data_IF_081581219493
#
_entry.id   IF_081581219493
#
_cell.length_a   1.000
_cell.length_b   1.000
_cell.length_c   1.000
_cell.angle_alpha   90.00
_cell.angle_beta   90.00
_cell.angle_gamma   90.00
#
_symmetry.space_group_name_H-M   'P 1'
#
loop_
_entity.id
_entity.type
_entity.pdbx_description
1 polymer ?
#
# COMPACT_ATOMS: atom_id res chain seq x y z
N UNK A 1 11.07 11.74 18.93
CA UNK A 1 12.40 11.42 18.36
C UNK A 1 11.87 9.74 17.29
N UNK A 2 12.44 9.75 16.19
CA UNK A 2 12.48 8.48 15.42
C UNK A 2 13.36 7.55 16.13
N UNK A 3 13.72 6.26 16.81
CA UNK A 3 14.05 5.53 17.04
C UNK A 3 14.75 5.10 16.11
N UNK A 4 16.37 4.65 16.30
CA UNK A 4 16.98 3.64 15.12
C UNK A 4 16.08 2.32 14.22
N UNK A 5 15.57 1.61 15.35
CA UNK A 5 14.96 1.04 14.81
C UNK A 5 13.81 1.13 14.06
N UNK A 6 12.93 2.25 14.19
CA UNK A 6 11.54 2.84 13.67
C UNK A 6 12.40 3.64 12.22
N UNK A 7 13.74 4.30 11.95
CA UNK A 7 14.33 4.59 11.17
C UNK A 7 14.33 3.57 10.26
N UNK A 8 15.38 2.22 10.56
CA UNK A 8 15.49 1.35 9.55
C UNK A 8 14.11 0.75 9.03
N UNK A 9 13.07 0.76 10.11
CA UNK A 9 12.03 0.19 9.39
C UNK A 9 11.44 0.76 8.25
N UNK A 10 11.63 2.44 8.33
CA UNK A 10 10.67 3.09 7.22
C UNK A 10 11.61 2.84 6.32
N UNK A 11 12.73 2.90 6.06
CA UNK A 11 13.93 2.57 5.18
C UNK A 11 13.08 1.22 4.08
N UNK A 12 13.30 0.39 5.12
CA UNK A 12 13.11 -1.07 4.40
C UNK A 12 11.35 -1.26 3.53
N UNK A 13 10.49 -0.22 4.67
CA UNK A 13 9.17 -0.48 4.17
C UNK A 13 9.44 0.40 2.97
N UNK A 14 10.07 1.72 2.46
CA UNK A 14 9.83 2.66 1.72
C UNK A 14 10.54 1.60 0.59
N UNK A 15 11.25 0.86 0.59
CA UNK A 15 12.42 0.13 -0.17
C UNK A 15 11.05 -1.14 -0.88
N UNK A 16 10.49 -1.89 0.18
CA UNK A 16 9.62 -2.70 -0.21
C UNK A 16 8.34 -2.11 -1.03
N UNK A 17 7.40 -0.81 -0.85
CA UNK A 17 6.43 0.12 -1.46
C UNK A 17 7.23 0.04 -2.62
N UNK A 18 8.37 0.66 -2.76
CA UNK A 18 8.71 1.35 -4.37
C UNK A 18 8.73 0.03 -4.88
N UNK A 19 9.11 -1.36 -4.39
CA UNK A 19 9.35 -2.32 -5.61
C UNK A 19 7.63 -2.94 -5.77
N UNK A 20 6.73 -2.88 -5.05
CA UNK A 20 5.71 -2.84 -5.00
C UNK A 20 4.49 -2.12 -6.32
N UNK A 21 5.30 -0.84 -6.06
CA UNK A 21 5.17 0.09 -7.19
C UNK A 21 5.42 0.25 -8.70
N UNK A 22 6.70 -0.43 -8.81
CA UNK A 22 7.54 -0.69 -10.11
C UNK A 22 6.68 -1.75 -10.60
N UNK A 23 6.36 -3.10 -9.59
CA UNK A 23 5.74 -3.76 -10.15
C UNK A 23 4.57 -3.63 -11.16
N UNK A 24 3.28 -2.86 -9.80
CA UNK A 24 2.34 -2.53 -10.71
C UNK A 24 2.42 -1.55 -11.77
N UNK A 25 3.33 -0.46 -11.95
CA UNK A 25 3.50 0.43 -13.24
C UNK A 25 4.43 -0.50 -14.28
N UNK A 26 4.80 -1.56 -14.16
CA UNK A 26 5.23 -2.92 -15.16
C UNK A 26 3.90 -3.78 -15.55
N UNK A 27 3.02 -3.72 -14.35
CA UNK A 27 1.71 -4.68 -14.59
C UNK A 27 0.76 -4.11 -15.52
N UNK A 28 0.67 -2.80 -14.95
CA UNK A 28 -0.61 -1.89 -15.18
C UNK A 28 -0.08 -0.57 -16.63
N UNK A 29 -1.03 0.35 -16.64
CA UNK A 29 -0.16 1.39 -17.48
C UNK A 29 0.74 2.33 -16.37
N UNK A 30 1.41 2.57 -16.45
CA UNK A 30 2.13 3.86 -15.51
C UNK A 30 1.79 5.06 -15.38
N UNK A 31 1.59 5.70 -13.87
CA UNK A 31 1.08 7.18 -14.22
C UNK A 31 2.36 7.84 -13.47
N UNK A 32 2.31 9.28 -13.73
CA UNK A 32 3.70 10.16 -12.53
C UNK A 32 3.45 9.81 -11.55
N UNK A 33 4.80 10.17 -10.65
CA UNK A 33 4.44 9.58 -9.23
C UNK A 33 4.45 8.25 -9.15
N UNK A 34 3.75 8.04 -7.82
CA UNK A 34 3.76 6.50 -7.53
C UNK A 34 2.48 6.17 -7.82
N UNK A 35 1.54 5.99 -9.40
CA UNK A 35 0.43 6.04 -9.83
C UNK A 35 0.86 5.43 -10.60
N UNK A 36 -0.24 4.29 -11.19
CA UNK A 36 -0.45 3.31 -12.69
C UNK A 36 -2.14 3.47 -12.30
N UNK A 37 -2.76 3.18 -13.59
CA UNK A 37 -4.19 3.22 -14.54
C UNK A 37 -4.32 2.03 -14.68
N UNK A 38 -5.44 1.33 -14.08
CA UNK A 38 -5.66 0.14 -14.54
C UNK A 38 -7.95 0.09 -14.65
N UNK A 39 -8.07 -0.28 -15.58
CA UNK A 39 -9.48 -0.63 -15.77
C UNK A 39 -10.54 0.67 -15.64
N UNK A 40 -9.97 2.06 -16.17
CA UNK A 40 -10.24 3.51 -15.95
C UNK A 40 -10.35 4.00 -14.89
N UNK A 41 -9.71 3.39 -14.00
CA UNK A 41 -9.36 3.86 -12.70
C UNK A 41 -7.71 4.06 -12.53
N UNK A 42 -7.35 5.89 -11.78
CA UNK A 42 -6.48 5.69 -11.60
C UNK A 42 -5.85 5.13 -9.51
N UNK A 43 -4.94 4.41 -9.51
CA UNK A 43 -4.66 3.83 -8.09
C UNK A 43 -3.47 5.05 -7.97
N UNK A 44 -3.13 4.85 -6.82
CA UNK A 44 -2.18 5.75 -5.96
C UNK A 44 -1.66 4.93 -4.36
N UNK A 45 -0.37 4.62 -4.44
CA UNK A 45 0.26 4.12 -3.14
C UNK A 45 1.05 4.71 -2.61
N UNK A 46 0.65 5.16 -1.10
CA UNK A 46 2.21 6.59 -0.53
C UNK A 46 3.10 6.39 -0.23
N UNK A 47 4.11 7.01 0.05
CA UNK A 47 5.10 6.23 0.62
C UNK A 47 5.09 6.11 2.28
N UNK A 48 5.92 4.68 3.27
CA UNK A 48 5.05 4.93 4.03
C UNK A 48 5.98 6.02 5.60
N UNK A 49 4.75 6.06 6.35
CA UNK A 49 4.63 6.71 7.62
C UNK A 49 4.99 6.21 8.93
N UNK A 50 5.79 6.64 10.10
CA UNK A 50 5.94 6.03 11.18
C UNK A 50 4.78 6.85 11.86
N UNK A 51 3.78 6.02 12.81
CA UNK A 51 2.96 6.53 13.42
C UNK A 51 2.98 5.76 14.86
N UNK A 52 3.63 6.35 15.87
CA UNK A 52 3.86 5.46 17.45
C UNK A 52 4.73 4.14 16.78
N UNK A 53 4.11 2.98 16.91
CA UNK A 53 4.96 1.72 16.71
C UNK A 53 4.20 0.90 15.57
N UNK A 54 3.87 1.32 14.80
CA UNK A 54 3.19 0.75 13.54
C UNK A 54 3.83 2.16 12.18
N UNK A 55 3.83 1.07 11.05
CA UNK A 55 4.03 1.18 10.17
C UNK A 55 2.60 1.98 8.78
N UNK A 56 2.53 2.78 9.09
CA UNK A 56 1.25 3.47 8.22
C UNK A 56 1.58 3.48 6.66
N UNK A 57 0.52 3.28 5.85
CA UNK A 57 0.77 3.76 4.59
C UNK A 57 -1.16 3.77 4.07
N UNK A 58 -0.91 4.70 2.83
CA UNK A 58 -2.04 5.02 2.30
C UNK A 58 -2.62 4.44 0.53
N UNK A 59 -3.72 3.63 0.05
CA UNK A 59 -4.17 3.38 -1.16
C UNK A 59 -4.89 3.77 -1.41
N UNK A 60 -5.16 4.96 -2.42
CA UNK A 60 -6.26 5.53 -3.13
C UNK A 60 -6.41 5.21 -4.14
N UNK A 61 -8.19 5.62 -4.50
CA UNK A 61 -8.53 5.29 -5.95
C UNK A 61 -9.46 6.54 -6.23
N UNK A 62 -9.31 7.01 -7.99
CA UNK A 62 -9.59 7.74 -8.13
C UNK A 62 -11.45 7.41 -8.56
N UNK A 63 -11.91 8.20 -8.09
CA UNK A 63 -14.18 7.64 -8.43
C UNK A 63 -14.05 7.99 -10.00
N UNK A 64 -14.29 6.62 -10.42
CA UNK A 64 -14.86 6.83 -12.06
C UNK A 64 -16.05 7.82 -12.37
N UNK A 65 -15.44 9.06 -12.13
CA UNK A 65 -17.14 9.98 -12.48
C UNK A 65 -17.55 10.33 -14.27
N UNK A 66 -17.10 9.70 -14.85
CA UNK A 66 -16.81 9.55 -16.39
C UNK A 66 -18.08 8.59 -16.62
N UNK A 67 -18.31 7.61 -15.39
CA UNK A 67 -19.34 6.29 -15.39
C UNK A 67 -20.28 6.86 -14.39
N UNK A 68 -20.20 8.05 -13.16
CA UNK A 68 -21.26 8.29 -12.17
C UNK A 68 -21.60 9.78 -12.40
N UNK A 69 -22.83 10.28 -13.03
CA UNK A 69 -23.29 11.50 -13.57
C UNK A 69 -23.56 12.80 -12.43
N UNK A 70 -23.68 11.61 -10.82
CA UNK A 70 -24.49 12.43 -9.96
C UNK A 70 -23.47 12.12 -8.93
N UNK A 71 -23.64 13.28 -7.72
CA UNK A 71 -22.67 12.92 -6.47
C UNK A 71 -23.23 11.68 -5.48
N UNK A 72 -24.83 11.98 -5.98
CA UNK A 72 -25.23 10.59 -5.14
C UNK A 72 -25.31 9.73 -5.80
N UNK A 73 -24.74 9.36 -6.95
CA UNK A 73 -24.09 7.73 -7.31
C UNK A 73 -22.43 7.48 -6.84
N UNK A 74 -21.91 8.73 -6.92
CA UNK A 74 -20.31 8.67 -6.31
C UNK A 74 -20.31 8.48 -4.58
N UNK A 75 -21.14 9.17 -3.68
CA UNK A 75 -21.73 9.05 -2.68
C UNK A 75 -22.00 7.34 -2.12
N UNK A 76 -22.71 6.40 -3.18
CA UNK A 76 -22.85 5.50 -2.90
C UNK A 76 -21.86 4.03 -3.54
N UNK A 77 -21.47 4.74 -4.47
CA UNK A 77 -19.85 3.87 -4.44
C UNK A 77 -19.29 3.69 -3.98
N UNK A 78 -19.16 5.18 -3.23
CA UNK A 78 -17.81 5.15 -2.17
C UNK A 78 -18.43 3.99 -1.16
N UNK A 79 -19.73 4.42 -0.49
CA UNK A 79 -20.35 3.32 0.48
C UNK A 79 -20.57 1.84 0.24
N UNK A 80 -20.63 1.85 -0.63
CA UNK A 80 -20.45 0.07 -1.91
C UNK A 80 -19.18 -0.22 -1.68
N UNK A 81 -18.20 0.31 -1.91
CA UNK A 81 -16.25 -0.08 -1.91
C UNK A 81 -16.34 -0.35 -0.10
N UNK A 82 -16.63 1.11 0.42
CA UNK A 82 -16.01 0.71 2.19
C UNK A 82 -17.32 -0.62 2.83
N UNK A 83 -18.37 -0.85 2.30
CA UNK A 83 -18.94 -1.59 2.56
C UNK A 83 -18.16 -3.19 2.38
N UNK A 84 -17.31 -3.32 1.47
CA UNK A 84 -16.89 -4.40 0.78
C UNK A 84 -15.79 -4.41 1.10
N UNK A 85 -14.93 -3.16 1.33
CA UNK A 85 -13.18 -3.53 1.95
C UNK A 85 -13.73 -3.71 3.57
N UNK A 86 -14.56 -3.06 4.24
CA UNK A 86 -14.92 -3.47 6.21
C UNK A 86 -15.30 -4.85 6.24
N UNK A 87 -15.31 -5.73 5.23
CA UNK A 87 -16.12 -7.18 5.43
C UNK A 87 -14.88 -8.01 4.69
N UNK A 88 -13.57 -7.64 4.22
CA UNK A 88 -12.05 -8.29 3.86
C UNK A 88 -11.32 -8.61 5.18
N UNK A 89 -10.82 -9.45 5.10
CA UNK A 89 -9.59 -9.72 5.86
C UNK A 89 -8.47 -8.68 6.32
N UNK A 90 -8.10 -7.57 5.25
CA UNK A 90 -7.47 -6.59 5.57
C UNK A 90 -7.77 -5.92 5.84
N UNK A 91 -8.52 -5.27 6.89
CA UNK A 91 -9.16 -3.95 7.44
C UNK A 91 -8.16 -2.05 7.20
N UNK A 92 -8.27 -1.68 6.59
CA UNK A 92 -8.06 -0.60 7.41
C UNK A 92 -8.46 0.24 7.70
N UNK A 93 -7.37 1.00 8.76
CA UNK A 93 -7.81 1.98 9.78
C UNK A 93 -9.08 2.62 9.49
N UNK A 94 -8.28 3.53 8.62
CA UNK A 94 -9.64 4.95 7.79
C UNK A 94 -10.49 4.41 6.46
N UNK A 95 -11.38 4.50 6.33
CA UNK A 95 -11.65 4.64 5.16
C UNK A 95 -12.76 6.16 4.59
N UNK A 96 -11.99 7.17 4.06
CA UNK A 96 -12.38 7.89 3.46
C UNK A 96 -12.41 8.69 2.40
N UNK A 97 -13.51 9.51 2.06
CA UNK A 97 -13.78 10.26 0.35
C UNK A 97 -12.57 11.36 0.72
N UNK A 98 -11.93 11.37 -0.05
CA UNK A 98 -11.05 13.09 -0.18
C UNK A 98 -11.33 13.68 -1.52
N UNK A 99 -11.52 14.44 -1.26
CA UNK A 99 -11.41 15.62 -2.62
C UNK A 99 -10.73 16.73 -3.10
N UNK A 100 -10.08 16.13 -3.93
CA UNK A 100 -8.81 17.09 -4.56
C UNK A 100 -8.96 18.11 -5.59
N UNK A 101 -9.53 19.88 -4.86
CA UNK A 101 -9.84 20.58 -5.80
C UNK A 101 -8.26 20.71 -6.01
N UNK A 102 -8.42 20.38 -7.80
CA UNK A 102 -7.22 20.97 -8.41
C UNK A 102 -7.62 22.64 -9.15
N UNK A 103 -6.90 23.29 -8.43
CA UNK A 103 -6.78 24.70 -9.24
C UNK A 103 -5.53 25.00 -9.98
N UNK A 104 -5.42 24.70 -11.44
CA UNK A 104 -4.36 25.39 -11.87
C UNK A 104 -4.72 25.90 -13.66
N UNK A 105 -5.11 26.99 -13.83
CA UNK A 105 -5.66 28.17 -14.57
C UNK A 105 -6.68 27.98 -15.12
N UNK A 106 -7.62 28.54 -15.01
CA UNK A 106 -8.55 29.15 -15.78
C UNK A 106 -10.08 28.00 -16.43
N UNK A 107 -10.71 28.70 -15.79
CA UNK A 107 -12.11 27.87 -16.42
C UNK A 107 -13.09 26.31 -16.44
N UNK A 108 -12.39 25.80 -15.47
CA UNK A 108 -13.34 24.30 -15.04
C UNK A 108 -12.91 23.83 -13.22
N UNK A 109 -13.49 24.44 -12.48
CA UNK A 109 -13.26 24.16 -10.83
C UNK A 109 -13.60 22.10 -11.52
N UNK A 110 -12.50 20.92 -11.51
CA UNK A 110 -12.56 19.87 -11.53
C UNK A 110 -12.50 19.47 -10.05
N UNK A 111 -13.46 19.36 -9.19
CA UNK A 111 -13.59 18.11 -8.03
C UNK A 111 -13.54 17.10 -8.01
N UNK A 112 -12.08 16.69 -7.80
CA UNK A 112 -11.69 14.68 -8.32
C UNK A 112 -12.10 14.54 -6.77
N UNK A 113 -13.14 12.89 -6.33
CA UNK A 113 -13.53 12.77 -5.66
C UNK A 113 -12.24 11.06 -5.56
N UNK A 114 -11.60 10.99 -4.28
CA UNK A 114 -11.22 10.00 -4.02
C UNK A 114 -11.46 9.25 -2.95
N UNK A 115 -11.19 7.50 -3.15
CA UNK A 115 -11.42 6.54 -1.63
C UNK A 115 -10.13 6.23 -1.59
N UNK A 116 -9.93 7.02 -0.25
CA UNK A 116 -8.32 6.96 0.49
C UNK A 116 -8.58 5.30 1.19
N UNK A 117 -7.79 4.74 1.38
CA UNK A 117 -7.47 3.75 2.63
C UNK A 117 -6.63 3.85 3.49
N UNK A 118 -6.48 3.80 4.50
CA UNK A 118 -4.88 4.03 5.76
C UNK A 118 -5.18 2.71 5.94
N UNK A 119 -3.97 2.24 6.14
CA UNK A 119 -3.68 0.66 6.73
C UNK A 119 -2.26 1.42 7.65
N UNK A 120 -2.61 0.52 8.79
CA UNK A 120 -1.62 0.37 10.02
C UNK A 120 -0.92 -1.15 10.39
N UNK A 121 0.32 -1.09 10.63
CA UNK A 121 0.81 -2.71 10.77
C UNK A 121 1.76 -2.45 11.79
N UNK A 122 1.69 -2.88 12.90
CA UNK A 122 2.57 -2.99 13.98
C UNK A 122 4.09 -3.61 13.80
N UNK A 123 5.05 -3.00 14.57
CA UNK A 123 5.95 -3.11 14.05
C UNK A 123 6.52 -4.73 14.22
N UNK A 124 6.09 -5.08 15.28
CA UNK A 124 5.58 -6.64 15.83
C UNK A 124 5.39 -8.05 14.31
N UNK A 125 4.06 -7.04 14.03
CA UNK A 125 3.54 -7.96 12.97
C UNK A 125 4.10 -7.72 11.29
N UNK A 126 5.48 -7.54 11.27
CA UNK A 126 6.18 -7.05 10.21
C UNK A 126 7.57 -8.03 10.18
N UNK A 127 8.07 -8.81 11.16
CA UNK A 127 8.75 -9.85 11.45
C UNK A 127 8.26 -10.94 12.05
N UNK A 128 9.15 -12.37 11.60
CA UNK A 128 8.72 -13.14 12.94
C UNK A 128 10.66 -13.62 13.27
N UNK A 129 10.18 -13.78 14.70
CA UNK A 129 11.83 -14.34 15.24
C UNK A 129 11.90 -16.20 15.39
N UNK A 130 10.78 -16.74 14.49
CA UNK A 130 11.47 -18.09 14.37
C UNK A 130 11.53 -18.15 12.92
N UNK A 131 10.97 -17.33 12.42
CA UNK A 131 11.71 -17.37 11.00
C UNK A 131 12.81 -16.60 10.71
N UNK A 132 13.04 -15.80 11.37
CA UNK A 132 14.58 -15.13 11.27
C UNK A 132 15.47 -16.54 11.62
N UNK A 133 15.34 -16.89 12.86
CA UNK A 133 16.00 -18.27 13.40
C UNK A 133 16.12 -19.52 12.57
N UNK A 134 14.88 -19.42 11.83
CA UNK A 134 15.08 -20.75 10.60
C UNK A 134 15.91 -20.09 9.64
N UNK A 135 15.60 -18.99 9.02
CA UNK A 135 17.03 -18.51 7.77
C UNK A 135 17.78 -18.71 8.24
N UNK A 136 18.38 -17.94 9.65
CA UNK A 136 19.80 -17.68 10.31
C UNK A 136 20.07 -18.86 9.86
N UNK A 137 20.00 -20.31 10.69
CA UNK A 137 20.68 -21.42 10.53
C UNK A 137 20.60 -21.91 8.91
N UNK A 138 19.50 -21.86 7.94
CA UNK A 138 20.04 -22.13 6.92
C UNK A 138 21.27 -21.64 6.10
N UNK A 139 21.65 -20.22 6.19
CA UNK A 139 22.63 -19.37 5.88
C UNK A 139 23.60 -19.89 5.98
N UNK A 140 23.98 -19.78 8.29
CA UNK A 140 25.12 -20.27 8.51
C UNK A 140 25.46 -22.06 8.42
N UNK A 141 24.57 -22.81 8.23
CA UNK A 141 24.63 -24.26 7.79
C UNK A 141 25.01 -24.19 5.90
N UNK A 142 25.17 -23.29 5.39
CA UNK A 142 25.45 -23.08 3.89
C UNK A 142 24.32 -23.66 3.07
N UNK A 143 23.15 -23.52 3.74
CA UNK A 143 22.01 -23.98 3.00
C UNK A 143 20.93 -22.69 1.99
N UNK A 144 21.59 -21.73 2.37
CA UNK A 144 21.18 -20.29 1.42
C UNK A 144 21.87 -19.53 0.99
N UNK A 145 21.70 -19.08 -0.12
CA UNK A 145 22.76 -18.07 -0.77
C UNK A 145 22.07 -16.79 -0.81
N UNK A 146 21.10 -16.34 0.53
CA UNK A 146 20.11 -15.24 0.18
C UNK A 146 20.87 -14.08 0.66
N UNK A 147 20.85 -13.00 -0.41
CA UNK A 147 21.67 -11.82 -0.08
C UNK A 147 21.48 -11.10 0.76
N UNK A 148 21.66 -10.65 1.95
CA UNK A 148 21.57 -10.26 2.98
C UNK A 148 22.33 -8.47 2.71
N UNK A 149 21.16 -7.67 3.23
CA UNK A 149 21.26 -5.84 2.91
C UNK A 149 22.46 -5.62 3.75
N UNK A 150 23.39 -5.03 3.49
CA UNK A 150 24.61 -3.94 4.02
C UNK A 150 23.93 -2.95 4.70
N UNK A 151 23.80 -2.57 5.81
CA UNK A 151 22.96 -1.69 6.23
C UNK A 151 24.25 -1.19 7.64
N UNK A 152 24.40 0.19 7.25
CA UNK A 152 25.38 0.45 8.58
C UNK A 152 24.48 0.60 9.69
N UNK A 153 25.04 0.35 11.04
CA UNK A 153 25.44 -0.06 12.06
C UNK A 153 24.24 -1.46 12.69
N UNK A 154 24.04 -2.05 11.72
CA UNK A 154 23.46 -3.51 11.90
C UNK A 154 24.42 -4.24 11.93
N UNK A 155 24.99 -4.89 12.76
CA UNK A 155 26.33 -6.12 12.29
C UNK A 155 25.77 -7.24 12.48
N UNK A 156 24.12 -7.50 12.91
CA UNK A 156 23.55 -9.57 13.13
C UNK A 156 23.51 -9.58 11.88
N UNK A 157 23.38 -11.21 11.65
CA UNK A 157 22.66 -11.43 10.74
C UNK A 157 21.41 -11.26 10.76
N UNK A 158 20.82 -11.52 11.95
CA UNK A 158 19.27 -11.54 12.03
C UNK A 158 18.84 -10.34 12.01
N UNK A 159 19.41 -9.04 12.31
CA UNK A 159 19.09 -7.88 12.51
C UNK A 159 19.10 -7.61 10.98
N UNK A 160 19.61 -8.08 10.04
CA UNK A 160 19.72 -7.84 8.19
C UNK A 160 18.76 -8.50 7.54
N UNK A 161 18.34 -9.96 8.61
CA UNK A 161 17.31 -10.17 8.02
C UNK A 161 15.59 -10.24 8.53
N UNK A 162 16.03 -9.58 10.13
CA UNK A 162 14.26 -8.56 10.20
C UNK A 162 14.08 -7.15 9.48
N UNK A 163 15.16 -7.02 9.11
CA UNK A 163 15.12 -5.40 7.77
C UNK A 163 14.76 -6.25 6.56
N UNK A 164 15.21 -7.08 5.89
CA UNK A 164 14.88 -7.87 5.14
C UNK A 164 13.11 -8.40 4.60
N UNK A 165 12.65 -8.90 6.07
CA UNK A 165 11.33 -9.60 6.10
C UNK A 165 10.69 -8.04 6.49
N UNK A 166 10.90 -7.33 6.83
CA UNK A 166 10.01 -5.73 6.84
C UNK A 166 9.49 -5.62 5.62
N UNK A 167 11.03 -5.73 4.83
CA UNK A 167 10.27 -5.02 2.93
C UNK A 167 10.11 -6.36 2.48
N UNK A 168 10.04 -7.47 2.76
CA UNK A 168 9.24 -8.23 1.94
C UNK A 168 7.92 -8.22 2.36
N UNK A 169 7.49 -8.30 3.77
CA UNK A 169 6.04 -7.94 4.26
C UNK A 169 4.99 -6.62 4.18
N UNK A 170 5.96 -5.90 4.20
CA UNK A 170 5.36 -4.75 3.29
C UNK A 170 5.21 -4.74 2.20
N UNK A 171 5.74 -5.07 1.37
CA UNK A 171 5.41 -5.52 -0.23
C UNK A 171 4.27 -6.65 -0.68
N UNK A 172 3.84 -7.74 0.18
CA UNK A 172 3.24 -8.53 0.26
C UNK A 172 2.16 -8.01 0.75
N UNK A 173 1.55 -6.89 1.88
CA UNK A 173 0.59 -6.81 2.28
C UNK A 173 0.11 -5.58 1.70
N UNK A 174 1.13 -4.70 0.94
CA UNK A 174 0.61 -3.61 -0.17
C UNK A 174 0.04 -4.80 -1.19
N UNK A 175 0.51 -5.58 -1.85
CA UNK A 175 0.13 -6.40 -3.06
C UNK A 175 -1.13 -6.46 -2.68
N UNK A 176 -1.33 -7.25 -1.59
CA UNK A 176 -2.70 -8.05 -1.12
C UNK A 176 -4.04 -6.63 -1.17
N UNK A 177 -3.30 -5.68 -0.07
CA UNK A 177 -4.06 -4.73 -0.09
C UNK A 177 -5.12 -3.82 -2.08
N UNK A 178 -4.10 -3.65 -2.46
CA UNK A 178 -4.46 -2.73 -3.78
C UNK A 178 -5.14 -4.13 -4.48
N UNK A 179 -4.86 -5.35 -4.52
CA UNK A 179 -5.49 -6.07 -5.23
C UNK A 179 -6.66 -6.29 -4.50
N UNK A 180 -7.05 -6.36 -3.22
CA UNK A 180 -8.25 -6.51 -2.99
C UNK A 180 -9.52 -4.94 -3.16
N UNK A 181 -8.46 -4.13 -3.34
CA UNK A 181 -8.89 -2.37 -3.33
C UNK A 181 -9.19 -2.63 -5.26
N UNK A 182 -8.59 -2.80 -6.05
CA UNK A 182 -8.86 -3.36 -7.66
C UNK A 182 -10.43 -4.08 -7.68
N UNK A 183 -10.46 -5.27 -6.77
CA UNK A 183 -11.38 -6.22 -7.14
C UNK A 183 -12.48 -5.66 -6.51
N UNK A 184 -12.45 -4.89 -5.24
CA UNK A 184 -13.50 -3.96 -4.30
C UNK A 184 -14.32 -3.25 -5.52
N UNK A 185 -13.32 -2.34 -6.47
CA UNK A 185 -13.88 -1.30 -7.39
C UNK A 185 -14.63 -1.82 -9.03
N UNK A 186 -14.16 -3.09 -9.04
CA UNK A 186 -14.63 -3.82 -10.29
C UNK A 186 -15.78 -4.39 -9.67
N UNK A 187 -16.16 -5.11 -8.61
CA UNK A 187 -17.68 -5.32 -8.13
C UNK A 187 -18.50 -4.35 -7.92
N UNK A 188 -18.28 -3.43 -7.62
CA UNK A 188 -19.46 -1.51 -7.32
C UNK A 188 -19.57 -1.81 -9.04
N UNK A 189 -18.02 -1.12 -10.06
CA UNK A 189 -18.65 -1.60 -11.32
C UNK A 189 -19.51 -2.55 -11.87
N UNK A 190 -19.28 -3.45 -11.40
CA UNK A 190 -20.23 -4.48 -11.96
C UNK A 190 -21.80 -4.12 -11.92
N UNK A 191 -21.97 -3.85 -10.66
CA UNK A 191 -23.27 -3.21 -10.76
C UNK A 191 -24.17 -2.23 -11.23
N UNK A 192 -22.87 -0.94 -11.49
CA UNK A 192 -24.12 0.00 -11.93
C UNK A 192 -24.46 -0.20 -13.49
N UNK A 193 -23.40 -1.40 -14.07
CA UNK A 193 -23.59 -1.89 -15.60
C UNK A 193 -24.93 -2.24 -16.03
N UNK A 194 -26.01 -2.73 -14.79
CA UNK A 194 -26.98 -3.29 -14.46
C UNK A 194 -27.65 -2.78 -14.17
#
# INVERSE_FOLDING_TARGET
MPSLKGILFNQFASEGLNLLVEELQASYKPKKGRRFHHNNITYEISRPEIKGKSMEFEISSKIPQDELESKKEMEKYFKDIKNIIKKGKSKPISIEMDNILWDSKKDSEKEREYVKLLYSYPFEDLYDDKEIEKRYQSITQGGSKEKLPDVPGVYTVQGKLALAMVREKIQELGMANIQNFIAANQKVREKLKK
#
